data_IF_942309796425
#
_entry.id   IF_942309796425
#
_cell.length_a   1.000
_cell.length_b   1.000
_cell.length_c   1.000
_cell.angle_alpha   90.00
_cell.angle_beta   90.00
_cell.angle_gamma   90.00
#
_symmetry.space_group_name_H-M   'P 1'
#
loop_
_entity.id
_entity.type
_entity.pdbx_description
1 polymer ?
#
# COMPACT_ATOMS: atom_id res chain seq x y z
N UNK A 1 -4.42 4.77 17.10
CA UNK A 1 -3.56 5.03 15.78
C UNK A 1 -1.92 4.33 15.59
N UNK A 2 -0.99 4.53 16.57
CA UNK A 2 0.09 3.35 16.57
C UNK A 2 0.17 2.07 16.11
N UNK A 3 -1.06 1.00 16.64
CA UNK A 3 -1.16 -0.08 16.08
C UNK A 3 -1.30 -0.47 14.64
N UNK A 4 -1.73 1.07 13.82
CA UNK A 4 -2.28 0.67 12.38
C UNK A 4 -0.48 1.01 11.81
N UNK A 5 0.54 1.88 12.45
CA UNK A 5 1.67 2.51 12.31
C UNK A 5 2.65 1.14 12.08
N UNK A 6 2.50 0.08 12.35
CA UNK A 6 3.26 -1.26 11.93
C UNK A 6 3.24 -1.30 10.53
N UNK A 7 2.22 -1.19 9.87
CA UNK A 7 1.92 -1.08 8.45
C UNK A 7 2.26 -0.30 7.45
N UNK A 8 3.02 -0.39 6.07
CA UNK A 8 3.85 0.24 5.53
C UNK A 8 2.54 0.89 4.54
N UNK A 9 2.51 1.90 3.74
CA UNK A 9 1.52 1.99 3.07
C UNK A 9 2.70 3.21 1.93
N UNK A 10 1.68 2.89 0.24
CA UNK A 10 2.80 4.12 -0.31
C UNK A 10 2.02 5.03 -1.08
N UNK A 11 2.64 6.34 -1.34
CA UNK A 11 2.13 6.86 -1.89
C UNK A 11 2.97 7.82 -3.26
N UNK A 12 2.76 8.18 -4.34
CA UNK A 12 3.93 8.65 -5.28
C UNK A 12 4.23 10.29 -5.09
N UNK A 13 5.26 10.80 -5.10
CA UNK A 13 6.30 11.57 -4.42
C UNK A 13 6.83 12.30 -6.02
N UNK A 14 6.85 13.29 -6.43
CA UNK A 14 7.92 13.97 -7.13
C UNK A 14 8.72 14.20 -6.64
N UNK A 15 10.23 14.84 -7.35
CA UNK A 15 11.64 14.76 -6.87
C UNK A 15 11.92 15.57 -5.84
N UNK A 16 10.82 16.22 -5.49
CA UNK A 16 10.70 17.61 -4.44
C UNK A 16 9.87 16.43 -3.04
N UNK A 17 10.01 15.69 -2.98
CA UNK A 17 9.13 14.74 -2.02
C UNK A 17 7.93 15.31 -2.18
N UNK A 18 7.06 16.13 -3.10
CA UNK A 18 5.66 16.78 -2.96
C UNK A 18 4.86 15.46 -3.12
N UNK A 19 3.61 15.96 -2.88
CA UNK A 19 2.77 14.37 -3.24
C UNK A 19 2.26 14.83 -4.94
N UNK A 20 1.66 14.00 -5.41
CA UNK A 20 1.47 13.75 -6.93
C UNK A 20 0.06 13.14 -6.92
N UNK A 21 -0.60 14.57 -7.14
CA UNK A 21 -2.06 14.02 -7.44
C UNK A 21 -2.24 13.11 -8.78
N UNK A 22 -3.59 12.55 -8.84
CA UNK A 22 -3.90 11.71 -10.13
C UNK A 22 -5.02 12.66 -10.26
N UNK A 23 -5.84 12.61 -11.59
CA UNK A 23 -7.38 13.07 -11.94
C UNK A 23 -8.14 11.72 -11.52
N UNK A 24 -9.11 12.73 -10.79
CA UNK A 24 -9.59 11.28 -9.97
C UNK A 24 -10.66 10.83 -11.02
N UNK A 25 -11.24 10.08 -11.65
CA UNK A 25 -12.02 9.25 -12.48
C UNK A 25 -13.72 9.72 -11.72
N UNK A 26 -13.85 9.59 -10.92
CA UNK A 26 -14.93 9.59 -9.97
C UNK A 26 -15.58 11.28 -9.65
N UNK A 27 -14.60 11.90 -10.03
CA UNK A 27 -14.76 13.09 -9.21
C UNK A 27 -14.27 14.54 -9.99
N UNK A 28 -14.75 15.65 -9.23
CA UNK A 28 -13.30 16.85 -9.77
C UNK A 28 -12.60 17.05 -8.84
N UNK A 29 -11.34 16.97 -9.54
CA UNK A 29 -10.13 17.68 -9.26
C UNK A 29 -9.01 16.29 -8.88
N UNK A 30 -8.33 16.68 -8.27
CA UNK A 30 -6.73 15.67 -7.70
C UNK A 30 -7.19 14.93 -6.38
N UNK A 31 -6.63 13.70 -7.14
CA UNK A 31 -6.96 12.35 -5.47
C UNK A 31 -5.27 12.22 -5.39
N UNK A 32 -4.61 12.35 -4.35
CA UNK A 32 -3.84 11.28 -3.95
C UNK A 32 -4.37 9.94 -2.90
N UNK A 33 -3.64 9.05 -3.31
CA UNK A 33 -3.55 7.59 -2.65
C UNK A 33 -2.83 6.93 -1.89
N UNK A 34 -3.13 6.66 -0.84
CA UNK A 34 -2.11 5.67 0.02
C UNK A 34 -2.22 4.12 -0.03
N UNK A 35 -2.19 3.68 -1.09
CA UNK A 35 -1.74 2.19 -1.20
C UNK A 35 -1.18 1.37 -0.42
N UNK A 36 -2.18 0.13 0.10
CA UNK A 36 -1.36 -0.72 0.94
C UNK A 36 -0.91 -1.94 0.56
N UNK A 37 -1.37 -2.37 -0.69
CA UNK A 37 -0.72 -3.81 -1.68
C UNK A 37 0.74 -2.80 -2.31
N UNK A 38 1.56 -3.83 -2.44
CA UNK A 38 2.81 -3.31 -2.88
C UNK A 38 2.68 -3.57 -4.72
N UNK A 39 2.21 -4.91 -4.81
CA UNK A 39 1.89 -4.38 -6.55
C UNK A 39 1.04 -3.29 -7.18
N UNK A 40 0.00 -3.40 -6.55
CA UNK A 40 -0.90 -1.81 -6.99
C UNK A 40 0.20 -0.58 -6.32
N UNK A 41 0.70 -0.44 -5.81
CA UNK A 41 1.63 0.81 -5.52
C UNK A 41 2.67 0.80 -6.71
N UNK A 42 3.34 0.10 -7.03
CA UNK A 42 4.18 -0.31 -8.39
C UNK A 42 4.12 -0.35 -9.54
N UNK A 43 2.35 -0.62 -9.92
CA UNK A 43 1.49 -0.42 -11.20
C UNK A 43 1.59 1.16 -11.28
N UNK A 44 0.91 1.61 -9.99
CA UNK A 44 0.29 2.58 -10.32
C UNK A 44 1.61 3.69 -10.68
N UNK A 45 2.53 3.56 -9.95
CA UNK A 45 3.99 4.44 -10.21
C UNK A 45 4.49 3.97 -11.86
N UNK A 46 4.13 2.99 -12.23
CA UNK A 46 4.57 2.94 -13.68
C UNK A 46 3.96 3.57 -14.44
N UNK A 47 2.30 3.67 -14.53
CA UNK A 47 1.58 3.97 -15.31
C UNK A 47 1.19 5.74 -14.65
N UNK A 48 1.83 6.29 -13.83
CA UNK A 48 2.41 7.72 -13.49
C UNK A 48 3.23 8.20 -14.29
N UNK A 49 4.47 6.93 -14.54
CA UNK A 49 5.84 7.53 -15.21
C UNK A 49 5.45 7.62 -16.69
N UNK A 50 4.61 6.82 -17.04
CA UNK A 50 4.47 6.66 -18.48
C UNK A 50 3.46 7.82 -19.10
N UNK A 51 2.55 8.10 -17.89
CA UNK A 51 1.62 9.22 -18.18
C UNK A 51 1.60 10.51 -18.22
N UNK A 52 3.04 10.66 -17.16
CA UNK A 52 3.38 12.12 -16.78
C UNK A 52 5.25 12.18 -17.09
N UNK A 53 5.43 12.17 -18.62
CA UNK A 53 7.24 11.99 -19.29
C UNK A 53 7.53 13.12 -18.47
N UNK A 54 6.94 14.49 -18.26
CA UNK A 54 7.85 15.62 -18.42
C UNK A 54 7.58 16.19 -16.43
N UNK A 55 7.59 14.99 -16.12
CA UNK A 55 7.57 14.84 -14.24
C UNK A 55 8.67 14.09 -14.24
N UNK A 56 10.07 14.89 -13.72
CA UNK A 56 11.17 14.21 -13.41
C UNK A 56 10.97 13.11 -12.41
N UNK A 57 11.97 12.20 -11.78
CA UNK A 57 12.04 11.43 -10.41
C UNK A 57 10.92 11.26 -9.82
N UNK A 58 9.83 10.91 -10.26
CA UNK A 58 8.73 9.73 -9.57
C UNK A 58 9.00 8.98 -8.94
N UNK A 59 9.10 8.79 -8.10
CA UNK A 59 9.07 7.91 -6.86
C UNK A 59 7.86 7.62 -6.02
N UNK A 60 8.16 6.35 -4.97
CA UNK A 60 7.10 5.89 -3.91
C UNK A 60 7.73 6.94 -2.31
N UNK A 61 6.64 7.27 -1.68
CA UNK A 61 7.07 7.49 -0.57
C UNK A 61 6.29 6.75 0.27
N UNK A 62 6.63 6.44 1.59
CA UNK A 62 6.30 5.62 2.30
C UNK A 62 5.21 6.41 3.65
N UNK A 63 4.45 6.03 4.07
CA UNK A 63 3.69 6.66 5.16
C UNK A 63 2.93 5.56 5.77
N UNK A 64 3.11 5.41 7.25
CA UNK A 64 2.49 4.59 8.15
C UNK A 64 1.39 4.84 7.96
N UNK A 65 0.21 3.38 8.03
CA UNK A 65 -1.12 3.28 8.00
C UNK A 65 -1.53 3.83 8.71
N UNK A 66 -1.58 4.40 10.02
CA UNK A 66 -2.10 5.11 10.60
C UNK A 66 -1.69 6.80 10.37
N UNK A 67 -0.59 7.36 10.03
CA UNK A 67 -0.83 8.55 9.31
C UNK A 67 -1.41 9.06 8.04
N UNK A 68 -1.67 7.52 7.41
CA UNK A 68 -2.21 7.98 6.21
C UNK A 68 -3.92 7.54 6.03
N UNK A 69 -4.05 6.98 7.03
CA UNK A 69 -5.78 7.17 7.86
C UNK A 69 -6.11 8.05 8.28
N UNK A 70 -5.29 8.63 9.29
CA UNK A 70 -5.95 10.15 10.37
C UNK A 70 -5.78 11.41 8.58
N UNK A 71 -5.04 10.89 7.53
CA UNK A 71 -4.99 12.22 6.69
C UNK A 71 -6.30 12.07 5.41
N UNK A 72 -6.62 10.75 5.39
CA UNK A 72 -7.89 10.29 4.89
C UNK A 72 -9.37 10.13 4.98
N UNK A 73 -9.17 10.68 6.39
CA UNK A 73 -10.24 10.81 7.82
C UNK A 73 -10.09 12.17 7.65
N UNK A 74 -9.16 12.72 7.53
CA UNK A 74 -9.08 14.78 7.60
C UNK A 74 -8.71 15.43 8.94
N UNK A 75 -8.22 13.89 9.59
CA UNK A 75 -8.31 14.42 11.23
C UNK A 75 -6.80 15.10 11.32
N UNK A 76 -5.87 14.39 10.47
CA UNK A 76 -4.52 15.49 10.20
C UNK A 76 -4.34 16.30 8.94
N UNK A 77 -3.48 17.25 8.80
CA UNK A 77 -2.73 18.57 8.34
C UNK A 77 -2.39 18.10 7.30
N UNK A 78 -2.75 18.16 5.70
CA UNK A 78 -1.68 18.04 4.55
C UNK A 78 -1.99 19.35 3.68
N UNK A 79 -0.75 19.82 3.39
CA UNK A 79 -0.56 20.77 2.33
C UNK A 79 -1.41 20.30 0.83
N UNK A 80 -1.63 18.76 0.42
CA UNK A 80 -2.49 18.71 -0.61
C UNK A 80 -3.54 19.13 -0.93
N UNK A 81 -3.66 20.25 -1.94
CA UNK A 81 -5.05 20.34 -2.53
C UNK A 81 -5.91 19.32 -3.14
N UNK A 82 -6.63 18.82 -2.28
CA UNK A 82 -7.48 17.52 -3.27
C UNK A 82 -7.67 16.37 -2.22
N UNK A 83 -8.26 15.37 -3.17
CA UNK A 83 -9.00 14.31 -2.04
C UNK A 83 -7.76 13.15 -1.78
N UNK A 84 -8.00 12.81 -0.54
CA UNK A 84 -7.21 12.03 0.65
C UNK A 84 -7.60 10.48 0.66
N UNK A 85 -7.03 9.26 -0.02
CA UNK A 85 -7.64 8.47 0.28
C UNK A 85 -6.86 7.52 0.62
N UNK A 86 -7.16 6.20 0.75
CA UNK A 86 -6.56 4.82 1.01
C UNK A 86 -6.90 3.88 0.39
N UNK A 87 -6.36 3.60 -0.71
CA UNK A 87 -6.29 1.99 -1.50
C UNK A 87 -5.96 0.89 -1.18
N UNK A 88 -6.92 -0.06 -0.52
CA UNK A 88 -6.57 -1.76 -0.62
C UNK A 88 -6.77 -1.96 -2.24
N UNK A 89 -6.15 -3.72 -2.10
CA UNK A 89 -6.03 -4.26 -2.97
C UNK A 89 -7.00 -3.91 -4.25
N UNK A 90 -7.30 -4.20 -5.35
CA UNK A 90 -8.13 -3.32 -6.33
C UNK A 90 -9.31 -4.09 -6.57
N UNK A 91 -8.76 -5.70 -6.87
CA UNK A 91 -9.43 -6.68 -7.00
C UNK A 91 -10.65 -6.71 -5.45
N UNK A 92 -9.86 -6.95 -3.88
CA UNK A 92 -10.52 -7.14 -2.91
C UNK A 92 -11.39 -5.63 -2.79
N UNK A 93 -11.02 -4.66 -2.84
CA UNK A 93 -11.90 -3.17 -2.92
C UNK A 93 -13.35 -3.78 -3.93
N UNK A 94 -13.27 -4.25 -5.17
CA UNK A 94 -14.45 -4.42 -6.00
C UNK A 94 -15.47 -5.73 -5.29
N UNK A 95 -14.84 -6.68 -4.85
CA UNK A 95 -15.28 -7.99 -4.57
C UNK A 95 -16.27 -7.55 -3.23
N UNK A 96 -15.68 -6.40 -2.56
CA UNK A 96 -15.89 -5.95 -1.26
C UNK A 96 -16.89 -5.24 -0.91
N UNK A 97 -17.12 -3.98 -2.02
CA UNK A 97 -17.71 -3.19 -1.61
C UNK A 97 -18.91 -2.75 -1.35
N UNK A 98 -19.73 -3.27 -2.01
CA UNK A 98 -21.10 -3.19 -1.50
C UNK A 98 -21.19 -3.86 0.23
N UNK A 99 -21.13 -5.00 0.45
CA UNK A 99 -20.68 -5.28 1.52
C UNK A 99 -19.85 -4.38 2.44
N UNK A 100 -19.31 -3.93 2.75
CA UNK A 100 -18.55 -3.33 3.37
C UNK A 100 -19.09 -1.78 3.51
N UNK A 101 -19.36 -0.86 2.50
CA UNK A 101 -20.28 -0.11 2.64
C UNK A 101 -21.82 -0.45 3.42
N UNK A 102 -22.44 -1.34 3.15
CA UNK A 102 -23.53 -1.45 4.23
C UNK A 102 -23.20 -1.54 5.69
N UNK A 103 -22.05 -2.02 5.88
CA UNK A 103 -21.06 -2.24 7.21
C UNK A 103 -21.33 -0.63 8.35
N UNK A 104 -20.34 -0.17 7.05
CA UNK A 104 -20.56 1.32 7.31
C UNK A 104 -21.40 2.31 8.08
N UNK A 105 -22.39 1.68 7.09
CA UNK A 105 -23.71 2.87 7.24
C UNK A 105 -24.61 2.54 8.24
N UNK A 106 -24.66 0.84 8.51
CA UNK A 106 -25.15 0.78 9.82
C UNK A 106 -24.10 0.66 11.23
N UNK A 107 -22.75 1.09 11.08
CA UNK A 107 -22.59 1.53 12.24
C UNK A 107 -22.59 3.15 11.95
N UNK A 108 -23.47 3.65 11.69
CA UNK A 108 -23.65 5.31 11.31
C UNK A 108 -22.33 6.17 11.00
N UNK A 109 -21.65 5.50 10.16
CA UNK A 109 -20.63 6.07 10.19
C UNK A 109 -21.01 6.94 8.28
N UNK A 110 -20.27 7.53 7.77
CA UNK A 110 -20.07 8.28 6.53
C UNK A 110 -19.33 7.55 5.89
N UNK A 111 -19.90 6.93 4.26
CA UNK A 111 -19.16 6.09 3.18
C UNK A 111 -18.05 6.75 3.23
N UNK A 112 -17.65 8.06 2.68
CA UNK A 112 -16.32 9.01 2.29
C UNK A 112 -16.43 8.73 0.94
N UNK A 113 -14.74 8.75 0.38
CA UNK A 113 -14.43 8.54 -0.95
C UNK A 113 -13.58 7.43 -1.35
N UNK A 114 -13.07 6.60 -0.35
CA UNK A 114 -12.81 5.60 0.04
C UNK A 114 -13.66 4.01 1.20
N UNK A 115 -12.87 2.96 0.46
CA UNK A 115 -13.07 2.07 1.27
C UNK A 115 -11.72 0.79 1.52
N UNK A 116 -11.68 0.60 2.64
CA UNK A 116 -10.38 -0.42 2.96
C UNK A 116 -10.86 -1.46 3.62
N UNK A 117 -11.04 -2.78 2.88
CA UNK A 117 -11.47 -3.92 3.43
C UNK A 117 -10.40 -4.44 4.40
N UNK A 118 -10.31 -5.12 5.13
CA UNK A 118 -9.75 -6.02 6.41
C UNK A 118 -10.80 -7.03 6.56
N UNK A 119 -9.11 -7.89 6.68
CA UNK A 119 -9.62 -10.01 6.96
C UNK A 119 -9.11 -9.31 8.76
N UNK A 120 -10.27 -10.57 9.20
CA UNK A 120 -10.06 -10.88 10.39
C UNK A 120 -10.22 -12.91 10.20
N UNK A 121 -9.33 -13.39 10.88
CA UNK A 121 -9.91 -14.99 10.92
C UNK A 121 -9.84 -15.23 12.67
N UNK A 122 -11.11 -15.84 12.60
CA UNK A 122 -11.03 -16.28 14.40
C UNK A 122 -10.37 -17.59 14.65
N UNK A 123 -10.24 -18.30 13.36
CA UNK A 123 -9.45 -19.54 14.05
C UNK A 123 -7.63 -19.18 13.87
N UNK A 124 -7.30 -18.20 13.32
CA UNK A 124 -6.29 -17.44 13.74
C UNK A 124 -5.68 -17.33 14.73
N UNK A 125 -6.73 -16.51 15.62
CA UNK A 125 -7.17 -15.67 16.79
C UNK A 125 -6.51 -16.44 17.99
N UNK A 126 -6.69 -15.72 19.01
CA UNK A 126 -5.84 -16.52 20.47
C UNK A 126 -6.97 -15.23 21.30
N UNK A 127 -6.05 -15.95 22.65
CA UNK A 127 -6.60 -14.89 24.11
C UNK A 127 -5.76 -13.53 23.85
N UNK A 128 -4.68 -13.76 23.23
CA UNK A 128 -3.68 -12.78 23.29
C UNK A 128 -3.73 -12.01 21.82
N UNK A 129 -3.70 -12.50 21.01
CA UNK A 129 -3.38 -11.91 19.28
C UNK A 129 -4.76 -12.26 18.36
N UNK A 130 -5.18 -11.10 17.84
CA UNK A 130 -6.42 -11.50 16.86
C UNK A 130 -5.47 -10.47 15.43
N UNK A 131 -4.91 -11.26 14.85
CA UNK A 131 -4.39 -10.95 13.63
C UNK A 131 -5.10 -10.36 12.79
N UNK A 132 -4.91 -8.95 11.90
CA UNK A 132 -5.40 -8.18 10.74
C UNK A 132 -4.67 -8.10 9.68
N UNK A 133 -5.33 -8.76 8.53
CA UNK A 133 -4.96 -8.50 7.14
C UNK A 133 -5.36 -7.31 5.95
N UNK A 134 -4.59 -6.85 5.10
CA UNK A 134 -5.31 -6.05 4.53
C UNK A 134 -5.66 -6.62 3.18
N UNK A 135 -5.04 -7.97 3.07
CA UNK A 135 -5.46 -8.24 1.81
C UNK A 135 -5.24 -10.21 2.46
N UNK A 136 -6.09 -10.68 1.06
CA UNK A 136 -6.08 -12.19 1.98
C UNK A 136 -4.89 -13.29 1.33
N UNK A 137 -4.49 -13.00 0.84
CA UNK A 137 -3.15 -13.71 0.01
C UNK A 137 -2.26 -13.81 1.42
N UNK A 138 -1.58 -12.47 2.26
CA UNK A 138 -1.13 -12.39 3.36
C UNK A 138 -1.62 -13.22 4.55
N UNK A 139 -2.64 -13.47 4.54
CA UNK A 139 -4.03 -14.32 5.55
C UNK A 139 -3.66 -15.84 5.23
N UNK A 140 -3.85 -16.47 4.09
CA UNK A 140 -3.36 -18.16 3.57
C UNK A 140 -2.65 -17.68 3.65
N UNK A 141 -1.24 -17.43 4.08
CA UNK A 141 0.07 -17.49 4.24
C UNK A 141 0.62 -17.56 5.49
N UNK A 142 -0.38 -16.37 6.35
CA UNK A 142 -0.36 -16.76 7.94
C UNK A 142 -0.98 -18.21 8.15
N UNK A 143 -1.95 -18.64 7.28
CA UNK A 143 -2.82 -20.03 7.45
C UNK A 143 -1.85 -21.29 7.71
N UNK A 144 -0.80 -21.16 6.38
CA UNK A 144 -0.03 -21.84 6.25
C UNK A 144 1.04 -22.04 6.80
N UNK A 145 1.66 -20.86 7.60
CA UNK A 145 2.32 -20.79 8.62
C UNK A 145 2.34 -20.89 9.87
N UNK A 146 0.96 -21.00 9.83
CA UNK A 146 0.34 -22.01 11.09
C UNK A 146 -0.10 -23.49 11.22
N UNK A 147 0.80 -24.28 10.21
CA UNK A 147 0.52 -25.42 9.96
C UNK A 147 -0.81 -26.02 9.53
N UNK A 148 -1.27 -25.27 8.87
CA UNK A 148 -2.38 -25.58 8.77
C UNK A 148 -2.52 -26.17 6.63
N UNK A 149 -3.13 -26.82 6.25
CA UNK A 149 -3.41 -26.75 5.13
C UNK A 149 -4.03 -25.80 4.17
N UNK A 150 -3.45 -25.71 2.88
CA UNK A 150 -4.28 -24.34 2.02
C UNK A 150 -5.69 -24.36 1.21
N UNK A 151 -5.56 -25.59 1.40
CA UNK A 151 -7.40 -25.67 1.03
C UNK A 151 -8.02 -25.99 1.98
N UNK A 152 -7.37 -25.63 3.31
CA UNK A 152 -8.70 -25.65 4.34
C UNK A 152 -8.57 -23.91 4.66
N UNK A 153 -7.93 -23.37 4.38
CA UNK A 153 -8.65 -21.73 4.19
C UNK A 153 -10.55 -21.71 4.00
N UNK A 154 -10.71 -21.10 5.20
CA UNK A 154 -12.32 -20.70 5.32
C UNK A 154 -12.65 -19.86 4.10
N UNK A 155 -13.73 -20.09 3.17
CA UNK A 155 -14.13 -19.57 2.14
C UNK A 155 -14.74 -18.03 2.48
N UNK A 156 -15.84 -18.33 3.88
CA UNK A 156 -16.52 -16.87 4.40
C UNK A 156 -15.60 -16.42 5.91
N UNK A 157 -14.67 -15.74 4.90
CA UNK A 157 -14.12 -15.22 5.73
C UNK A 157 -14.70 -13.51 6.41
N UNK A 158 -14.35 -13.23 8.13
CA UNK A 158 -14.78 -11.94 8.12
C UNK A 158 -13.77 -10.63 7.46
N UNK A 159 -14.54 -9.93 6.56
CA UNK A 159 -14.55 -8.73 5.92
C UNK A 159 -15.01 -7.49 6.57
N UNK A 160 -14.23 -6.04 7.35
CA UNK A 160 -14.54 -5.11 7.59
C UNK A 160 -13.92 -3.82 6.90
N UNK A 161 -14.67 -2.87 7.02
CA UNK A 161 -14.18 -1.60 6.55
C UNK A 161 -13.04 -1.18 7.63
N UNK A 162 -11.81 -0.67 7.81
CA UNK A 162 -10.86 -0.62 8.19
C UNK A 162 -11.82 1.06 9.51
N UNK A 163 -12.37 1.64 8.63
CA UNK A 163 -13.27 2.27 10.13
C UNK A 163 -14.24 2.25 10.73
N UNK A 164 -14.57 0.95 10.45
CA UNK A 164 -15.57 0.31 11.09
C UNK A 164 -15.07 -0.41 12.44
N UNK A 165 -13.49 -1.12 11.80
CA UNK A 165 -12.82 -1.89 13.24
C UNK A 165 -12.23 -0.53 13.99
N UNK A 166 -11.63 0.26 13.35
CA UNK A 166 -11.05 1.57 14.18
C UNK A 166 -12.46 2.09 15.32
N UNK A 167 -13.29 2.26 14.65
CA UNK A 167 -14.35 2.91 15.72
C UNK A 167 -14.64 1.68 16.26
N UNK A 168 -14.83 0.40 16.13
CA UNK A 168 -14.98 -0.99 17.18
C UNK A 168 -14.11 -0.71 18.27
N UNK A 169 -12.59 -0.59 17.82
CA UNK A 169 -11.44 -0.31 18.89
C UNK A 169 -11.87 0.92 19.58
N UNK A 170 -12.47 1.77 19.21
CA UNK A 170 -12.77 3.40 20.16
C UNK A 170 -13.57 2.80 21.32
N UNK A 171 -14.96 2.12 20.85
CA UNK A 171 -15.92 1.72 21.69
C UNK A 171 -15.88 0.60 22.94
N UNK A 172 -14.98 -0.03 23.40
CA UNK A 172 -14.38 -1.23 23.87
C UNK A 172 -15.07 -2.76 23.68
N UNK A 173 -15.88 -2.26 22.15
CA UNK A 173 -16.77 -3.68 21.85
C UNK A 173 -15.67 -4.62 21.17
N UNK A 174 -14.25 -4.55 21.06
CA UNK A 174 -13.20 -5.62 20.38
C UNK A 174 -11.99 -5.52 21.80
N UNK A 175 -11.96 -6.40 22.71
CA UNK A 175 -10.34 -6.46 23.21
C UNK A 175 -9.34 -6.17 22.02
N UNK A 176 -9.10 -4.13 21.90
CA UNK A 176 -8.13 -3.94 21.29
C UNK A 176 -6.44 -4.25 21.54
N UNK A 177 -6.38 -4.57 22.61
CA UNK A 177 -5.07 -5.31 23.05
C UNK A 177 -4.79 -6.42 22.43
N UNK A 178 -5.53 -7.37 21.46
CA UNK A 178 -5.61 -8.33 21.01
C UNK A 178 -4.91 -8.03 19.39
N UNK A 179 -5.51 -7.16 19.17
CA UNK A 179 -5.21 -6.69 17.54
C UNK A 179 -4.17 -6.70 17.24
N UNK A 180 -3.26 -7.27 16.20
CA UNK A 180 -2.28 -6.62 15.61
C UNK A 180 -2.62 -7.23 13.64
N UNK A 181 -1.85 -6.01 13.38
CA UNK A 181 -1.97 -5.30 12.00
C UNK A 181 -0.28 -6.25 11.14
N UNK A 182 -0.96 -7.01 10.54
CA UNK A 182 -0.03 -8.43 9.66
C UNK A 182 0.42 -7.45 8.60
N UNK A 183 1.49 -6.79 8.65
CA UNK A 183 1.91 -6.46 7.14
C UNK A 183 2.81 -7.22 6.23
N UNK A 184 2.41 -7.12 4.70
CA UNK A 184 2.78 -8.08 3.85
C UNK A 184 4.13 -8.39 3.77
N UNK A 185 5.00 -9.10 3.62
CA UNK A 185 6.20 -9.41 3.74
C UNK A 185 6.59 -8.68 1.97
N UNK A 186 6.00 -8.54 0.41
CA UNK A 186 6.22 -7.77 -0.38
C UNK A 186 6.07 -6.23 0.07
N UNK A 187 5.23 -5.52 1.24
CA UNK A 187 5.10 -3.99 1.48
C UNK A 187 6.60 -3.44 1.91
N UNK A 188 7.11 -4.78 3.21
CA UNK A 188 8.12 -4.66 3.86
C UNK A 188 9.27 -4.36 2.91
N UNK A 189 9.91 -5.43 1.69
CA UNK A 189 10.53 -5.19 0.70
C UNK A 189 10.33 -3.80 0.34
N UNK A 190 9.13 -3.41 -0.21
CA UNK A 190 9.05 -2.25 -1.03
C UNK A 190 9.22 -1.15 -0.17
N UNK A 191 9.49 -1.22 1.04
CA UNK A 191 9.99 0.20 2.17
C UNK A 191 11.16 0.20 1.81
N UNK A 192 11.67 -1.42 2.15
CA UNK A 192 13.57 -0.56 1.23
C UNK A 192 13.60 -0.38 0.25
N UNK A 193 13.24 -0.62 -0.95
CA UNK A 193 13.44 -0.41 -2.53
C UNK A 193 13.14 1.28 -2.39
N UNK A 194 11.78 1.58 -1.70
CA UNK A 194 11.25 3.21 -2.10
C UNK A 194 12.24 4.12 -1.59
N UNK A 195 12.59 3.57 -0.08
CA UNK A 195 13.77 4.73 1.29
C UNK A 195 14.70 4.38 0.27
N UNK A 196 15.77 3.55 -0.43
CA UNK A 196 16.57 3.80 -1.49
C UNK A 196 16.50 4.55 -2.35
N UNK A 197 15.53 4.59 -3.18
CA UNK A 197 15.00 5.01 -4.44
C UNK A 197 14.68 7.08 -3.80
N UNK A 198 14.24 6.91 -2.59
CA UNK A 198 14.16 8.72 -2.54
C UNK A 198 15.53 9.46 -1.99
N UNK A 199 16.26 8.49 -1.32
CA UNK A 199 17.81 8.90 -0.98
C UNK A 199 18.48 8.98 -2.40
N UNK A 200 18.29 8.50 -3.78
CA UNK A 200 18.85 8.56 -4.61
C UNK A 200 18.67 9.61 -5.35
N UNK A 201 16.92 10.09 -5.41
CA UNK A 201 17.06 11.28 -6.02
C UNK A 201 16.93 12.47 -5.20
N UNK A 202 17.32 12.65 -3.35
CA UNK A 202 17.75 13.47 -3.09
C UNK A 202 19.21 14.02 -3.26
N UNK A 203 20.53 12.63 -3.64
CA UNK A 203 21.56 12.71 -4.07
C UNK A 203 21.34 13.41 -5.88
N UNK A 204 20.71 13.04 -6.48
CA UNK A 204 21.02 13.64 -8.07
C UNK A 204 20.02 15.02 -8.03
N UNK A 205 19.05 15.64 -7.09
CA UNK A 205 19.01 17.20 -6.59
C UNK A 205 19.76 17.72 -6.10
N UNK A 206 20.83 17.18 -5.32
CA UNK A 206 21.88 17.60 -4.68
C UNK A 206 23.10 17.84 -5.63
N UNK A 207 23.04 17.26 -6.87
CA UNK A 207 23.76 17.48 -8.16
C UNK A 207 25.25 16.21 -7.66
N UNK A 208 24.93 15.30 -6.97
CA UNK A 208 25.70 14.40 -6.34
C UNK A 208 25.94 13.60 -7.37
N UNK A 209 25.08 13.09 -8.46
CA UNK A 209 24.38 12.36 -9.08
C UNK A 209 23.65 12.78 -10.61
N UNK A 210 24.56 12.33 -11.67
CA UNK A 210 24.16 12.48 -12.85
C UNK A 210 23.42 11.68 -13.15
N UNK A 211 21.76 11.65 -13.84
CA UNK A 211 20.95 10.63 -14.34
C UNK A 211 21.99 9.56 -15.29
N UNK A 212 22.88 10.28 -16.19
CA UNK A 212 23.52 9.41 -16.95
C UNK A 212 24.25 7.98 -16.81
N UNK A 213 24.54 7.86 -15.51
CA UNK A 213 25.09 6.59 -14.82
C UNK A 213 24.17 5.36 -13.91
N UNK A 214 22.76 5.85 -14.20
CA UNK A 214 21.82 4.58 -13.54
C UNK A 214 22.08 3.71 -14.65
N UNK A 215 22.67 2.13 -14.05
CA UNK A 215 22.57 1.29 -15.22
C UNK A 215 20.77 0.69 -14.82
N UNK A 216 20.58 0.11 -15.94
CA UNK A 216 19.02 -0.32 -16.18
C UNK A 216 18.60 -1.69 -15.45
N UNK A 217 18.57 -1.71 -14.26
CA UNK A 217 18.36 -3.43 -13.40
C UNK A 217 17.89 -4.15 -14.15
N UNK A 218 17.22 -3.81 -15.63
CA UNK A 218 16.52 -5.16 -16.46
C UNK A 218 17.69 -5.35 -17.82
N UNK A 219 18.31 -4.55 -17.79
CA UNK A 219 19.61 -4.85 -18.94
C UNK A 219 19.83 -5.85 -19.17
N UNK A 220 19.59 -6.89 -19.85
CA UNK A 220 20.26 -7.78 -20.15
C UNK A 220 22.26 -7.69 -20.19
N UNK A 221 22.88 -8.39 -20.13
CA UNK A 221 24.45 -8.22 -19.56
C UNK A 221 24.90 -7.74 -21.06
N UNK A 222 25.70 -6.93 -21.70
CA UNK A 222 26.14 -6.74 -23.26
C UNK A 222 26.53 -8.38 -23.34
N UNK A 223 26.19 -8.36 -24.70
CA UNK A 223 27.26 -9.69 -25.18
C UNK A 223 28.58 -9.34 -25.46
N UNK A 224 29.41 -10.10 -24.92
CA UNK A 224 30.75 -10.26 -25.06
C UNK A 224 30.95 -10.72 -26.54
N UNK A 225 31.77 -9.72 -27.40
CA UNK A 225 31.90 -9.86 -28.63
C UNK A 225 32.97 -11.01 -28.58
N UNK A 226 32.63 -11.98 -29.09
CA UNK A 226 33.39 -13.30 -29.12
C UNK A 226 34.23 -12.98 -30.18
N UNK A 227 35.58 -12.73 -30.20
CA UNK A 227 36.70 -12.20 -31.48
C UNK A 227 36.89 -13.66 -32.12
N UNK A 228 36.28 -13.80 -33.09
CA UNK A 228 36.68 -14.79 -34.34
C UNK A 228 38.20 -15.39 -34.11
N UNK A 229 38.34 -16.74 -34.24
CA UNK A 229 39.85 -16.95 -33.81
C UNK A 229 40.37 -16.69 -35.33
N UNK A 230 41.42 -16.63 -35.07
CA UNK A 230 42.58 -16.45 -36.24
C UNK A 230 42.52 -17.20 -37.35
N UNK A 231 42.00 -17.34 -38.67
CA UNK A 231 42.47 -18.15 -40.02
C UNK A 231 43.78 -18.44 -39.93
N UNK A 232 44.10 -20.05 -39.63
CA UNK A 232 45.83 -20.26 -40.44
C UNK A 232 45.36 -20.97 -41.42
#
# INVERSE_FOLDING_TARGET
MQKLNSVPTFCILNGDSNIVGMQDPEGEGEVCCWFTDADDAMGMLASARESNPDVPLLHLGVTPLGLAFALAMGWAESHFVGNLRLQGQSSTVEATKEAVAQQVVAQGLELGTWTLPVFCCDELSSSTVTPVFLNRHDLVQAWVASGRPRETVPDNLSIMDLRVLVHQMQTDAFAWSTIHFVGSPKSVALVHKAKAEAALVKRILAGEVCLAGVPDADAPPPLTDDEPPPLE
#
